data_IF_017301494315
#
_entry.id   IF_017301494315
#
_cell.length_a   1.000
_cell.length_b   1.000
_cell.length_c   1.000
_cell.angle_alpha   90.00
_cell.angle_beta   90.00
_cell.angle_gamma   90.00
#
_symmetry.space_group_name_H-M   'P 1'
#
loop_
_entity.id
_entity.type
_entity.pdbx_description
1 polymer ?
#
# COMPACT_ATOMS: atom_id res chain seq x y z
N UNK A 1 -38.60 4.79 22.96
CA UNK A 1 -38.36 3.93 21.32
C UNK A 1 -37.29 4.60 21.12
N UNK A 2 -38.08 6.17 20.46
CA UNK A 2 -37.20 6.79 19.62
C UNK A 2 -35.84 7.25 20.16
N UNK A 3 -35.89 7.17 21.40
CA UNK A 3 -34.22 7.27 21.79
C UNK A 3 -33.04 6.17 21.05
N UNK A 4 -33.78 5.11 20.94
CA UNK A 4 -32.70 3.84 20.80
C UNK A 4 -32.68 3.74 19.40
N UNK A 5 -33.75 4.40 17.99
CA UNK A 5 -33.69 4.64 17.46
C UNK A 5 -32.41 5.80 16.36
N UNK A 6 -31.85 6.73 17.22
CA UNK A 6 -31.08 7.75 17.41
C UNK A 6 -29.78 7.36 17.81
N UNK A 7 -29.39 6.52 18.73
CA UNK A 7 -28.56 5.82 19.01
C UNK A 7 -27.79 4.90 18.34
N UNK A 8 -28.44 3.95 17.81
CA UNK A 8 -28.05 3.04 16.47
C UNK A 8 -26.94 3.66 15.38
N UNK A 9 -27.56 5.03 14.63
CA UNK A 9 -26.89 4.95 13.73
C UNK A 9 -25.70 6.22 14.32
N UNK A 10 -25.75 6.67 15.87
CA UNK A 10 -24.97 7.26 15.96
C UNK A 10 -23.83 6.67 16.55
N UNK A 11 -24.02 5.31 17.09
CA UNK A 11 -22.74 4.32 17.71
C UNK A 11 -22.15 3.82 16.29
N UNK A 12 -23.05 3.41 15.33
CA UNK A 12 -22.30 3.35 13.77
C UNK A 12 -21.40 3.97 13.41
N UNK A 13 -21.36 5.54 12.93
CA UNK A 13 -20.94 6.33 12.53
C UNK A 13 -19.85 6.24 13.56
N UNK A 14 -19.76 6.32 15.03
CA UNK A 14 -18.95 6.26 15.58
C UNK A 14 -17.58 5.81 15.30
N UNK A 15 -18.25 4.12 15.33
CA UNK A 15 -17.44 3.16 15.10
C UNK A 15 -16.82 2.79 14.19
N UNK A 16 -17.18 3.46 12.86
CA UNK A 16 -16.91 3.58 11.84
C UNK A 16 -15.85 4.58 11.50
N UNK A 17 -16.34 6.12 12.19
CA UNK A 17 -14.91 7.14 11.85
C UNK A 17 -13.42 5.82 12.83
N UNK A 18 -14.45 5.62 14.08
CA UNK A 18 -12.85 5.17 15.38
C UNK A 18 -11.84 4.35 14.37
N UNK A 19 -12.41 3.22 13.08
CA UNK A 19 -11.49 2.53 11.92
C UNK A 19 -10.83 3.21 11.22
N UNK A 20 -11.58 4.37 10.83
CA UNK A 20 -10.59 5.07 10.04
C UNK A 20 -9.50 6.08 10.40
N UNK A 21 -9.77 6.19 11.73
CA UNK A 21 -8.04 6.98 12.20
C UNK A 21 -7.23 5.73 12.91
N UNK A 22 -7.48 4.43 13.09
CA UNK A 22 -6.32 3.23 12.86
C UNK A 22 -6.06 2.83 12.28
N UNK A 23 -6.13 3.39 10.78
CA UNK A 23 -5.85 2.84 9.30
C UNK A 23 -4.46 3.54 9.27
N UNK A 24 -3.53 4.26 10.05
CA UNK A 24 -2.27 4.88 9.79
C UNK A 24 -1.44 3.82 10.74
N UNK A 25 -0.43 3.33 9.57
CA UNK A 25 0.30 2.25 9.79
C UNK A 25 1.54 2.96 9.46
N UNK A 26 2.74 2.48 9.77
CA UNK A 26 3.98 2.45 9.75
C UNK A 26 4.91 2.51 7.98
N UNK A 27 4.85 3.31 7.00
CA UNK A 27 5.27 2.55 5.73
C UNK A 27 6.62 2.29 5.90
N UNK A 28 6.61 0.86 5.64
CA UNK A 28 8.27 0.24 5.65
C UNK A 28 9.15 0.59 4.82
N UNK A 29 8.86 2.01 3.63
CA UNK A 29 9.64 2.51 2.80
C UNK A 29 10.00 3.95 3.23
N UNK A 30 9.31 4.58 4.02
CA UNK A 30 9.75 6.10 3.93
C UNK A 30 9.94 6.15 6.03
N UNK A 31 9.60 5.07 6.64
CA UNK A 31 9.52 5.40 7.62
C UNK A 31 8.31 5.75 8.89
N UNK A 32 7.64 6.86 8.38
CA UNK A 32 6.23 7.34 8.40
C UNK A 32 4.69 6.56 8.83
N UNK A 33 4.26 7.13 9.55
CA UNK A 33 2.87 7.12 9.57
C UNK A 33 2.06 7.87 8.34
N UNK A 34 1.43 6.71 7.72
CA UNK A 34 1.04 6.95 6.12
C UNK A 34 -0.56 6.37 6.51
N UNK A 35 -1.54 6.39 5.34
CA UNK A 35 -2.22 6.06 5.29
C UNK A 35 -1.88 4.67 4.04
N UNK A 36 -2.17 3.51 4.67
CA UNK A 36 -1.95 2.18 3.31
C UNK A 36 -3.07 1.87 2.85
N UNK A 37 -2.67 2.22 1.58
CA UNK A 37 -3.59 1.55 0.52
C UNK A 37 -4.27 -0.03 0.33
N UNK A 38 -2.68 -0.56 0.17
CA UNK A 38 -2.98 -1.96 0.20
C UNK A 38 -1.93 -2.51 1.05
N UNK A 39 -1.82 -4.13 1.20
CA UNK A 39 -1.25 -4.67 2.24
C UNK A 39 0.03 -4.99 1.08
N UNK A 40 1.05 -5.10 2.04
CA UNK A 40 2.14 -5.44 1.42
C UNK A 40 2.29 -6.46 0.24
N UNK A 41 1.49 -7.98 0.63
CA UNK A 41 1.36 -9.19 0.00
C UNK A 41 0.54 -9.19 -1.31
N UNK A 42 -0.23 -8.32 -1.23
CA UNK A 42 -1.33 -6.91 -2.05
C UNK A 42 0.06 -6.90 -3.28
N UNK A 43 0.57 -5.80 -2.92
CA UNK A 43 1.67 -5.34 -3.28
C UNK A 43 2.41 -5.82 -4.35
N UNK A 44 2.96 -7.04 -3.62
CA UNK A 44 3.87 -8.21 -3.93
C UNK A 44 2.78 -8.91 -5.50
N UNK A 45 1.74 -9.25 -5.40
CA UNK A 45 1.40 -9.67 -5.74
C UNK A 45 0.63 -9.20 -7.15
N UNK A 46 0.83 -7.28 -7.16
CA UNK A 46 0.10 -6.74 -7.91
C UNK A 46 1.39 -6.30 -9.11
N UNK A 47 2.68 -6.65 -8.36
CA UNK A 47 3.90 -6.25 -8.82
C UNK A 47 3.99 -7.47 -10.09
N UNK A 48 3.93 -8.32 -9.33
CA UNK A 48 4.27 -9.87 -10.40
C UNK A 48 3.24 -9.85 -11.14
N UNK A 49 2.07 -9.75 -11.30
CA UNK A 49 1.01 -9.44 -12.53
C UNK A 49 1.67 -8.49 -13.32
N UNK A 50 1.83 -7.31 -12.90
CA UNK A 50 2.27 -6.50 -13.81
C UNK A 50 3.04 -6.38 -14.78
N UNK A 51 4.37 -7.06 -14.11
CA UNK A 51 5.62 -7.04 -14.95
C UNK A 51 5.97 -7.54 -16.16
N UNK A 52 5.43 -8.64 -16.25
CA UNK A 52 5.02 -9.16 -17.93
C UNK A 52 4.76 -8.36 -18.93
N UNK A 53 3.83 -7.45 -18.82
CA UNK A 53 3.29 -6.22 -19.48
C UNK A 53 4.57 -5.45 -19.61
N UNK A 54 4.78 -4.59 -18.30
CA UNK A 54 5.86 -3.70 -18.47
C UNK A 54 6.90 -4.38 -19.29
N UNK A 55 7.70 -5.68 -18.92
CA UNK A 55 8.73 -6.02 -20.05
C UNK A 55 8.50 -6.17 -21.11
N UNK A 56 7.20 -6.20 -21.38
CA UNK A 56 7.06 -6.86 -23.12
C UNK A 56 6.75 -5.00 -23.58
N UNK A 57 6.32 -4.03 -22.83
CA UNK A 57 6.08 -2.85 -23.29
C UNK A 57 7.69 -2.30 -23.62
N UNK A 58 8.81 -2.30 -22.80
CA UNK A 58 10.08 -1.49 -22.50
C UNK A 58 10.73 -2.39 -22.97
N UNK A 59 10.94 -3.37 -22.93
CA UNK A 59 11.72 -4.73 -22.67
C UNK A 59 12.50 -4.35 -21.26
N UNK A 60 13.80 -5.32 -21.55
CA UNK A 60 14.95 -5.47 -20.53
C UNK A 60 16.38 -5.14 -20.94
N UNK A 61 17.17 -4.01 -20.26
CA UNK A 61 18.26 -3.99 -20.33
C UNK A 61 19.20 -5.26 -19.93
N UNK A 62 20.07 -6.03 -20.94
CA UNK A 62 20.87 -6.81 -20.51
C UNK A 62 22.44 -6.09 -20.21
N UNK A 63 22.71 -5.00 -19.43
CA UNK A 63 23.65 -4.93 -18.86
C UNK A 63 23.93 -5.37 -17.56
N UNK A 64 24.89 -6.10 -17.48
CA UNK A 64 25.59 -6.43 -16.12
C UNK A 64 26.10 -5.02 -15.06
N UNK A 65 26.58 -4.24 -15.64
CA UNK A 65 27.24 -3.63 -14.98
C UNK A 65 26.46 -2.10 -14.99
N UNK A 66 25.45 -1.90 -15.88
CA UNK A 66 23.80 -1.29 -15.48
C UNK A 66 23.24 -1.62 -14.35
N UNK A 67 23.29 -3.03 -14.54
CA UNK A 67 22.35 -3.61 -13.21
C UNK A 67 22.95 -3.52 -11.96
N UNK A 68 24.17 -3.73 -11.75
CA UNK A 68 25.41 -3.66 -10.30
C UNK A 68 25.29 -2.58 -10.33
N UNK A 69 25.48 -1.20 -10.89
CA UNK A 69 25.39 0.19 -10.50
C UNK A 69 24.12 0.65 -10.10
N UNK A 70 22.97 0.20 -10.36
CA UNK A 70 21.54 0.47 -10.00
C UNK A 70 21.54 -0.37 -8.76
N UNK A 71 21.50 -2.08 -8.50
CA UNK A 71 21.52 -2.13 -7.46
C UNK A 71 22.07 -1.76 -6.50
N UNK A 72 23.47 -1.22 -6.60
CA UNK A 72 24.33 -0.35 -5.49
C UNK A 72 23.64 0.58 -5.33
N UNK A 73 23.39 1.48 -5.65
CA UNK A 73 22.44 2.97 -5.51
C UNK A 73 21.12 2.43 -4.78
N UNK A 74 20.40 1.24 -5.42
CA UNK A 74 18.92 1.51 -4.67
C UNK A 74 19.26 0.83 -3.24
N UNK A 75 20.53 -0.49 -3.14
CA UNK A 75 20.47 -0.60 -1.50
C UNK A 75 21.12 0.01 -0.40
N UNK A 76 21.19 1.29 -0.91
CA UNK A 76 21.97 2.62 -0.21
C UNK A 76 21.03 3.54 0.37
#
# INVERSE_FOLDING_TARGET
MKSAFIRVPVYFSLILMAGLVLSCAVNPVTGKKEVMFMSEEQEIALGKQSDPSIVAMYGLYQDDKLQKFIDNKGQA
#
